data_IF_356171140967
#
_entry.id   IF_356171140967
#
_cell.length_a   1.000
_cell.length_b   1.000
_cell.length_c   1.000
_cell.angle_alpha   90.00
_cell.angle_beta   90.00
_cell.angle_gamma   90.00
#
_symmetry.space_group_name_H-M   'P 1'
#
loop_
_entity.id
_entity.type
_entity.pdbx_description
1 polymer ?
#
# COMPACT_ATOMS: atom_id res chain seq x y z
N UNK A 1 -11.17 -5.79 21.56
CA UNK A 1 -11.93 -5.49 20.12
C UNK A 1 -10.66 -4.95 19.32
N UNK A 2 -9.63 -4.53 19.81
CA UNK A 2 -8.60 -3.55 18.71
C UNK A 2 -8.24 -5.22 18.18
N UNK A 3 -7.36 -5.99 19.19
CA UNK A 3 -6.45 -7.38 18.95
C UNK A 3 -6.91 -8.11 18.25
N UNK A 4 -8.77 -8.55 18.18
CA UNK A 4 -9.39 -9.29 17.04
C UNK A 4 -9.36 -8.87 15.62
N UNK A 5 -9.61 -7.50 15.74
CA UNK A 5 -9.95 -6.64 14.25
C UNK A 5 -8.39 -6.68 13.63
N UNK A 6 -7.13 -6.46 14.51
CA UNK A 6 -5.82 -6.18 13.80
C UNK A 6 -5.96 -7.80 13.70
N UNK A 7 -5.46 -8.92 14.28
CA UNK A 7 -5.51 -10.27 13.95
C UNK A 7 -6.23 -10.81 12.43
N UNK A 8 -7.42 -10.25 12.46
CA UNK A 8 -8.37 -10.60 11.66
C UNK A 8 -8.04 -10.05 10.44
N UNK A 9 -7.09 -8.31 10.04
CA UNK A 9 -6.87 -8.17 9.16
C UNK A 9 -5.58 -8.23 8.80
N UNK A 10 -4.61 -8.61 9.76
CA UNK A 10 -3.30 -9.24 9.14
C UNK A 10 -4.04 -10.66 8.73
N UNK A 11 -4.21 -11.80 9.10
CA UNK A 11 -4.70 -12.94 8.83
C UNK A 11 -5.14 -12.81 6.99
N UNK A 12 -6.09 -11.80 6.72
CA UNK A 12 -6.82 -11.62 5.79
C UNK A 12 -6.00 -11.59 4.70
N UNK A 13 -4.50 -10.70 5.05
CA UNK A 13 -3.70 -9.78 4.35
C UNK A 13 -3.10 -10.91 3.69
N UNK A 14 -2.44 -11.88 4.46
CA UNK A 14 -1.49 -13.24 4.58
C UNK A 14 -2.20 -14.22 3.10
N UNK A 15 -3.72 -13.69 3.63
CA UNK A 15 -4.71 -14.66 2.04
C UNK A 15 -4.87 -14.37 1.24
N UNK A 16 -4.49 -13.09 0.85
CA UNK A 16 -4.30 -12.30 -0.75
C UNK A 16 -3.11 -13.31 -1.02
N UNK A 17 -3.30 -13.58 -2.75
CA UNK A 17 -2.82 -13.86 -3.47
C UNK A 17 -1.67 -12.53 -3.93
N UNK A 18 -1.80 -11.50 -3.84
CA UNK A 18 -1.27 -10.08 -4.11
C UNK A 18 0.05 -9.83 -3.05
N UNK A 19 0.21 -10.20 -1.72
CA UNK A 19 0.89 -10.37 -0.61
C UNK A 19 1.77 -11.37 -1.23
N UNK A 20 1.99 -12.46 -1.57
CA UNK A 20 3.20 -13.48 -1.91
C UNK A 20 3.49 -12.99 -2.87
N UNK A 21 2.91 -12.55 -4.06
CA UNK A 21 3.35 -11.86 -5.47
C UNK A 21 4.37 -10.62 -5.19
N UNK A 22 3.94 -9.89 -4.28
CA UNK A 22 5.03 -8.83 -3.65
C UNK A 22 6.07 -9.37 -3.03
N UNK A 23 5.81 -10.04 -2.33
CA UNK A 23 7.37 -11.02 -1.28
C UNK A 23 8.21 -11.37 -2.08
N UNK A 24 7.19 -12.16 -2.98
CA UNK A 24 8.28 -12.75 -4.07
C UNK A 24 9.10 -11.95 -5.21
N UNK A 25 8.33 -11.35 -5.39
CA UNK A 25 8.69 -10.01 -6.34
C UNK A 25 9.95 -9.43 -5.80
N UNK A 26 9.95 -8.63 -4.67
CA UNK A 26 10.82 -7.85 -3.94
C UNK A 26 11.85 -8.75 -3.15
N UNK A 27 11.71 -10.38 -2.52
CA UNK A 27 12.75 -11.25 -2.43
C UNK A 27 13.49 -11.15 -3.61
N UNK A 28 13.13 -11.59 -4.54
CA UNK A 28 13.80 -11.72 -5.69
C UNK A 28 14.38 -10.60 -6.53
N UNK A 29 14.01 -9.24 -6.48
CA UNK A 29 15.05 -8.19 -6.63
C UNK A 29 16.00 -8.33 -5.91
N UNK A 30 15.97 -8.71 -4.43
CA UNK A 30 16.91 -8.28 -3.56
C UNK A 30 18.06 -9.51 -3.68
N UNK A 31 17.37 -10.64 -3.70
CA UNK A 31 18.46 -11.07 -4.12
C UNK A 31 19.22 -11.17 -5.28
N UNK A 32 18.58 -10.66 -6.50
CA UNK A 32 19.20 -10.38 -7.73
C UNK A 32 20.45 -9.33 -7.93
N UNK A 33 19.84 -8.33 -6.59
CA UNK A 33 20.99 -7.10 -6.53
C UNK A 33 22.17 -7.81 -5.69
N UNK A 34 22.15 -8.88 -4.61
CA UNK A 34 23.80 -9.43 -4.26
C UNK A 34 24.05 -10.42 -5.07
N UNK A 35 23.55 -11.45 -5.65
CA UNK A 35 23.36 -12.57 -6.41
C UNK A 35 24.63 -11.74 -8.04
N UNK A 36 23.90 -10.26 -8.24
CA UNK A 36 24.71 -10.12 -10.04
C UNK A 36 25.56 -9.25 -9.36
N UNK A 37 26.53 -9.23 -10.21
CA UNK A 37 27.61 -8.40 -10.15
C UNK A 37 27.57 -6.93 -11.38
N UNK A 38 26.18 -6.93 -11.72
CA UNK A 38 25.41 -5.82 -11.63
C UNK A 38 24.83 -4.73 -11.50
N UNK A 39 24.51 -5.09 -10.52
CA UNK A 39 23.71 -4.16 -9.47
C UNK A 39 24.45 -4.34 -8.20
N UNK A 40 25.11 -2.58 -7.91
CA UNK A 40 25.65 -2.43 -6.67
C UNK A 40 24.59 -0.97 -5.76
N UNK A 41 24.19 -1.85 -4.42
CA UNK A 41 23.19 -1.53 -3.91
C UNK A 41 24.27 -0.58 -2.43
N UNK A 42 24.99 -0.09 -2.88
CA UNK A 42 25.80 0.50 -2.05
C UNK A 42 27.18 -0.03 -1.57
N UNK A 43 27.43 -1.19 -2.16
CA UNK A 43 28.38 -2.13 -2.33
C UNK A 43 29.25 -1.48 -3.87
N UNK A 44 30.40 -1.69 -3.61
CA UNK A 44 31.67 -1.47 -4.72
C UNK A 44 33.09 -1.21 -4.02
N UNK A 45 34.18 -1.22 -5.20
CA UNK A 45 35.34 -1.10 -4.66
C UNK A 45 35.97 -2.50 -3.42
N UNK A 46 35.96 -1.57 -2.07
CA UNK A 46 36.67 -2.62 -0.95
C UNK A 46 35.10 -2.88 -0.45
N UNK A 47 33.92 -2.38 -0.19
CA UNK A 47 32.72 -2.24 0.00
C UNK A 47 31.65 -4.15 -0.37
N UNK A 48 31.91 -4.34 1.22
CA UNK A 48 31.64 -5.84 0.84
C UNK A 48 29.40 -5.94 0.61
N UNK A 49 29.45 -6.90 -0.38
CA UNK A 49 27.72 -6.68 -0.67
C UNK A 49 26.56 -6.89 0.66
N UNK A 50 27.17 -7.55 1.24
CA UNK A 50 26.33 -7.77 2.81
C UNK A 50 27.51 -7.08 3.83
N UNK A 51 27.95 -6.17 3.20
CA UNK A 51 27.73 -4.76 4.42
C UNK A 51 27.37 -4.54 5.18
N UNK A 52 27.10 -3.91 6.78
CA UNK A 52 25.70 -2.86 7.40
C UNK A 52 25.94 -1.59 6.19
N UNK A 53 26.71 -1.08 5.71
CA UNK A 53 26.18 0.05 4.64
C UNK A 53 25.78 -0.09 3.59
N UNK A 54 26.14 -1.69 3.16
CA UNK A 54 25.43 -1.77 2.10
C UNK A 54 24.20 -2.29 2.16
N UNK A 55 23.66 -3.12 3.54
CA UNK A 55 22.47 -3.37 3.77
C UNK A 55 21.71 -1.82 4.20
N UNK A 56 21.94 -1.21 4.91
CA UNK A 56 21.35 -0.02 4.69
C UNK A 56 20.81 0.93 3.57
N UNK A 57 21.66 0.92 2.66
CA UNK A 57 21.26 1.45 2.06
C UNK A 57 20.40 0.52 0.88
N UNK A 58 20.26 -0.31 0.64
CA UNK A 58 19.79 -1.41 0.11
C UNK A 58 18.23 -1.23 0.66
N UNK A 59 18.12 -1.07 2.00
CA UNK A 59 16.97 -1.03 3.01
C UNK A 59 16.20 0.52 2.12
N UNK A 60 17.17 1.62 2.53
CA UNK A 60 17.12 2.77 2.18
C UNK A 60 16.26 3.13 0.67
N UNK A 61 16.67 2.43 -0.39
CA UNK A 61 16.25 2.29 -1.68
C UNK A 61 15.64 1.43 -2.12
N UNK A 62 14.95 0.23 -1.53
CA UNK A 62 13.97 -0.72 -1.35
C UNK A 62 12.65 -0.03 -1.16
N UNK A 63 13.09 0.68 0.02
CA UNK A 63 11.92 1.26 1.11
C UNK A 63 11.11 2.13 -0.02
N UNK A 64 11.68 3.21 -1.04
CA UNK A 64 11.00 4.22 -1.50
C UNK A 64 10.20 3.67 -2.82
N UNK A 65 10.85 2.10 -3.79
CA UNK A 65 9.71 1.89 -4.30
C UNK A 65 8.57 0.62 -3.92
N UNK A 66 9.14 0.33 -2.73
CA UNK A 66 8.10 -0.63 -1.79
C UNK A 66 6.47 0.08 -1.06
N UNK A 67 6.65 1.46 -1.51
CA UNK A 67 5.79 2.07 -1.09
C UNK A 67 4.21 1.94 -1.78
N UNK A 68 4.61 1.67 -3.14
CA UNK A 68 3.78 1.06 -3.98
C UNK A 68 3.13 -0.13 -3.66
N UNK A 69 3.69 -1.00 -3.20
CA UNK A 69 3.13 -2.28 -2.86
C UNK A 69 2.68 -2.30 -1.37
N UNK A 70 2.85 -0.96 -0.62
CA UNK A 70 2.28 -0.83 0.78
C UNK A 70 0.87 -0.37 0.65
N UNK A 71 1.42 0.85 -0.60
CA UNK A 71 -0.41 1.14 -0.88
C UNK A 71 -1.42 0.43 -1.04
N UNK A 72 -1.39 -0.82 -2.27
CA UNK A 72 -1.71 -2.09 -2.52
C UNK A 72 -2.47 -2.23 -1.16
N UNK A 73 -1.70 -2.71 -0.16
CA UNK A 73 -1.82 -3.36 0.76
C UNK A 73 -2.86 -2.95 1.72
N UNK A 74 -2.25 -1.60 1.89
CA UNK A 74 -3.32 -0.63 3.19
C UNK A 74 -4.02 0.13 2.93
N UNK A 75 -3.72 0.76 1.26
CA UNK A 75 -5.20 1.31 0.67
C UNK A 75 -6.41 0.28 0.79
N UNK A 76 -6.34 -0.84 0.16
CA UNK A 76 -7.47 -1.79 0.15
C UNK A 76 -7.66 -1.94 1.28
N UNK A 77 -7.79 -1.91 2.54
CA UNK A 77 -8.01 -1.93 3.65
C UNK A 77 -9.70 -0.96 4.12
N UNK A 78 -9.05 -0.15 3.65
CA UNK A 78 -10.27 1.27 3.16
C UNK A 78 -11.54 1.05 2.84
N UNK A 79 -10.99 0.59 1.84
CA UNK A 79 -11.55 1.00 0.22
C UNK A 79 -12.41 -0.24 0.35
N UNK A 80 -12.10 -1.05 0.35
CA UNK A 80 -12.90 -2.60 0.41
C UNK A 80 -13.74 -2.27 1.33
N UNK A 81 -14.30 -1.81 2.57
CA UNK A 81 -15.20 -1.71 3.50
C UNK A 81 -15.92 -0.25 2.61
N UNK A 82 -15.64 0.75 2.15
CA UNK A 82 -16.26 1.03 1.90
C UNK A 82 -17.19 0.52 0.17
N UNK A 83 -16.65 -0.32 -0.50
CA UNK A 83 -16.91 -1.05 -1.88
C UNK A 83 -17.91 -2.05 -1.33
N UNK A 84 -18.04 -2.67 -0.08
CA UNK A 84 -18.66 -3.50 -0.06
C UNK A 84 -19.88 -3.12 1.20
N UNK A 85 -19.90 -1.77 1.01
CA UNK A 85 -20.83 -1.64 1.92
C UNK A 85 -20.77 -1.54 3.59
N UNK A 86 -20.00 -2.38 3.75
CA UNK A 86 -19.68 -3.01 5.66
C UNK A 86 -19.94 -1.90 6.32
N UNK A 87 -19.44 -1.03 6.29
CA UNK A 87 -19.10 0.02 6.95
C UNK A 87 -20.28 0.13 8.17
N UNK A 88 -21.41 0.67 7.31
CA UNK A 88 -22.84 0.74 8.44
C UNK A 88 -23.23 -0.64 8.86
N UNK A 89 -22.75 -1.41 8.89
CA UNK A 89 -22.64 -2.93 9.50
C UNK A 89 -22.23 -2.70 10.96
N UNK A 90 -20.92 -2.09 10.45
CA UNK A 90 -19.67 -2.31 11.51
C UNK A 90 -20.12 -0.95 12.41
N UNK A 91 -20.59 -0.29 12.19
CA UNK A 91 -20.70 0.92 13.17
C UNK A 91 -22.39 0.82 14.02
N UNK A 92 -22.90 -0.31 13.43
CA UNK A 92 -24.20 -0.76 14.13
C UNK A 92 -23.79 -1.63 15.87
N UNK A 93 -22.61 -2.10 15.76
CA UNK A 93 -22.27 -2.86 16.56
C UNK A 93 -20.97 -1.77 17.78
N UNK A 94 -20.76 -2.66 18.72
CA UNK A 94 -20.67 -1.81 20.19
C UNK A 94 -18.82 -1.70 19.44
N UNK A 95 -18.39 -2.01 18.36
CA UNK A 95 -16.90 -1.53 17.96
C UNK A 95 -16.33 0.04 18.20
N UNK A 96 -16.08 0.96 19.07
CA UNK A 96 -15.32 2.16 18.79
C UNK A 96 -14.53 2.29 18.10
N UNK A 97 -14.59 3.81 17.11
CA UNK A 97 -13.96 4.25 16.13
C UNK A 97 -12.59 3.74 16.09
N UNK A 98 -12.43 3.78 17.17
CA UNK A 98 -10.21 4.06 17.68
C UNK A 98 -9.83 2.40 17.33
N UNK A 99 -10.78 1.48 18.01
CA UNK A 99 -10.78 0.13 17.44
C UNK A 99 -10.72 -0.69 16.48
N UNK A 100 -11.62 0.21 15.59
CA UNK A 100 -11.73 -0.13 14.27
C UNK A 100 -10.78 0.37 13.51
N UNK A 101 -10.07 1.60 13.52
CA UNK A 101 -9.32 2.21 12.61
C UNK A 101 -8.15 1.48 12.87
N UNK A 102 -7.57 2.07 14.08
CA UNK A 102 -5.83 1.48 14.85
C UNK A 102 -6.01 0.06 14.41
N UNK A 103 -6.87 -0.58 14.72
CA UNK A 103 -6.73 -2.40 14.50
C UNK A 103 -7.07 -2.90 13.41
N UNK A 104 -7.55 -2.08 12.22
CA UNK A 104 -6.98 -2.46 10.68
C UNK A 104 -5.61 -1.73 10.49
N UNK A 105 -5.59 -0.60 10.49
CA UNK A 105 -4.41 0.19 10.59
C UNK A 105 -2.75 -0.82 10.72
N UNK A 106 -2.74 -1.43 12.26
CA UNK A 106 -1.90 -1.78 12.81
C UNK A 106 -1.79 -3.81 11.96
N UNK A 107 -3.22 -4.25 11.85
CA UNK A 107 -3.47 -5.38 11.32
C UNK A 107 -2.41 -5.73 9.71
N UNK A 108 -2.74 -4.53 9.44
CA UNK A 108 -2.41 -4.38 7.35
C UNK A 108 -0.87 -4.36 7.30
N UNK A 109 -0.48 -3.46 8.61
CA UNK A 109 1.19 -2.43 8.88
C UNK A 109 1.47 -3.93 9.52
N UNK A 110 1.41 -4.53 9.98
CA UNK A 110 1.70 -5.94 10.38
C UNK A 110 2.31 -6.68 9.19
N UNK A 111 1.44 -6.96 8.10
CA UNK A 111 1.51 -7.54 6.77
C UNK A 111 2.20 -7.25 6.22
N UNK A 112 2.42 -6.12 6.36
CA UNK A 112 3.22 -5.41 5.09
C UNK A 112 4.80 -5.23 5.40
N UNK A 113 4.85 -4.70 6.72
CA UNK A 113 6.34 -5.30 7.63
C UNK A 113 6.96 -6.53 7.12
N UNK A 114 6.15 -8.04 7.50
CA UNK A 114 6.30 -9.52 7.25
C UNK A 114 6.64 -9.22 5.94
N UNK A 115 5.99 -8.58 4.62
CA UNK A 115 6.08 -8.83 2.88
C UNK A 115 7.31 -7.89 2.96
N UNK A 116 7.36 -7.07 3.94
CA UNK A 116 9.14 -6.27 3.41
C UNK A 116 10.36 -7.25 4.51
N UNK A 117 10.29 -8.02 5.06
CA UNK A 117 10.96 -8.79 5.04
C UNK A 117 11.73 -9.82 4.23
N UNK A 118 10.95 -9.84 3.04
CA UNK A 118 11.17 -10.51 2.01
C UNK A 118 12.83 -10.34 1.36
N UNK A 119 12.93 -9.11 1.52
CA UNK A 119 13.97 -7.86 1.03
C UNK A 119 15.21 -8.25 1.74
N UNK A 120 14.93 -8.92 2.96
CA UNK A 120 15.99 -8.71 3.81
C UNK A 120 16.87 -10.53 3.91
N UNK A 121 15.62 -11.48 3.74
CA UNK A 121 15.72 -12.83 3.22
C UNK A 121 16.39 -12.96 1.85
N UNK A 122 15.77 -11.73 1.01
CA UNK A 122 16.06 -12.03 -0.50
C UNK A 122 17.83 -11.77 -0.47
N UNK A 123 18.08 -10.40 0.40
CA UNK A 123 19.87 -10.31 0.62
C UNK A 123 20.70 -11.33 0.91
N UNK A 124 19.99 -12.10 1.66
CA UNK A 124 20.43 -13.14 2.96
C UNK A 124 20.68 -14.60 1.51
N UNK A 125 19.55 -14.89 0.77
CA UNK A 125 19.93 -16.00 0.61
C UNK A 125 21.08 -15.59 -0.90
N UNK A 126 20.68 -14.14 -1.92
CA UNK A 126 22.16 -13.69 -2.39
C UNK A 126 23.57 -14.32 -1.77
N UNK A 127 24.22 -14.14 -0.57
CA UNK A 127 25.00 -13.91 -0.19
C UNK A 127 25.30 -15.84 -0.53
N UNK A 128 24.77 -16.41 -0.40
CA UNK A 128 25.13 -18.03 -0.49
C UNK A 128 24.98 -18.79 -1.78
N UNK A 129 24.94 -18.08 -3.05
CA UNK A 129 24.99 -18.54 -4.40
C UNK A 129 26.60 -18.62 -4.54
N UNK A 130 26.48 -19.71 -5.77
CA UNK A 130 27.84 -20.64 -5.87
C UNK A 130 28.97 -19.62 -6.35
N UNK A 131 27.96 -18.59 -7.78
CA UNK A 131 28.56 -18.15 -8.50
C UNK A 131 28.83 -16.84 -7.80
N UNK A 132 28.49 -16.23 -6.67
CA UNK A 132 28.79 -14.84 -6.16
C UNK A 132 30.66 -15.09 -5.61
N UNK A 133 31.13 -14.20 -5.96
CA UNK A 133 32.90 -14.20 -6.08
C UNK A 133 32.67 -13.93 -4.10
N UNK A 134 33.04 -15.25 -3.38
CA UNK A 134 33.41 -15.03 -1.80
C UNK A 134 34.04 -14.06 -1.50
N UNK A 135 34.92 -12.88 -2.09
CA UNK A 135 35.67 -12.10 -1.82
C UNK A 135 35.08 -11.01 -1.26
N UNK A 136 33.57 -10.78 -2.31
CA UNK A 136 32.79 -9.47 -2.11
C UNK A 136 32.01 -9.64 -0.91
N UNK A 137 31.65 -10.88 0.07
CA UNK A 137 30.81 -11.44 1.02
C UNK A 137 31.61 -10.77 2.19
N UNK A 138 30.94 -10.27 3.28
CA UNK A 138 31.55 -10.45 4.57
C UNK A 138 31.09 -11.62 5.56
N UNK A 139 31.61 -11.95 6.77
CA UNK A 139 30.66 -12.11 7.55
C UNK A 139 29.27 -12.19 8.15
N UNK A 140 28.18 -13.00 8.34
CA UNK A 140 26.97 -12.88 8.28
C UNK A 140 27.01 -12.64 9.91
N UNK A 141 26.18 -11.06 9.91
CA UNK A 141 25.84 -10.89 11.11
C UNK A 141 24.33 -10.49 11.34
N UNK A 142 23.82 -11.27 12.28
CA UNK A 142 22.38 -10.85 12.16
C UNK A 142 21.44 -9.46 12.50
N UNK A 143 22.74 -8.79 13.27
CA UNK A 143 22.58 -7.58 14.01
C UNK A 143 22.45 -6.47 13.45
N UNK A 144 23.31 -6.58 11.87
CA UNK A 144 23.02 -5.83 10.47
C UNK A 144 22.10 -5.91 9.39
N UNK A 145 21.70 -6.95 10.23
CA UNK A 145 20.19 -7.10 9.06
C UNK A 145 18.77 -6.55 9.48
N UNK A 146 19.20 -6.57 11.03
CA UNK A 146 18.12 -6.00 12.17
C UNK A 146 18.10 -4.84 12.21
N UNK A 147 19.72 -4.00 12.37
CA UNK A 147 19.52 -2.49 12.48
C UNK A 147 19.26 -2.36 11.25
N UNK A 148 19.16 -2.38 9.72
CA UNK A 148 18.88 -1.78 8.67
C UNK A 148 17.38 -2.35 8.31
N UNK A 149 16.83 -3.13 9.12
CA UNK A 149 15.47 -3.44 8.92
C UNK A 149 14.69 -2.53 9.98
N UNK A 150 14.89 -2.46 10.73
CA UNK A 150 14.54 -1.94 11.95
C UNK A 150 14.27 -0.52 11.65
N UNK A 151 15.91 0.28 11.64
CA UNK A 151 16.00 1.71 11.24
C UNK A 151 15.42 2.33 9.94
N UNK A 152 15.61 1.75 8.77
CA UNK A 152 15.09 2.13 7.62
C UNK A 152 14.03 1.68 7.14
N UNK A 153 13.82 0.35 6.95
CA UNK A 153 12.56 -0.22 6.77
C UNK A 153 11.44 -0.17 7.98
N UNK A 154 11.34 -0.60 8.56
CA UNK A 154 10.14 -0.15 9.73
C UNK A 154 9.98 1.10 9.62
N UNK A 155 10.81 2.05 9.60
CA UNK A 155 10.39 3.51 9.69
C UNK A 155 9.64 3.94 8.58
N UNK A 156 10.75 3.54 7.48
CA UNK A 156 9.63 4.08 6.32
C UNK A 156 8.93 3.43 5.60
N UNK A 157 7.91 2.11 6.11
CA UNK A 157 6.89 1.65 6.13
C UNK A 157 5.71 1.87 6.67
N UNK A 158 6.15 2.44 8.11
CA UNK A 158 5.25 2.79 9.21
C UNK A 158 4.72 4.25 8.19
N UNK A 159 5.97 5.47 8.20
CA UNK A 159 5.72 6.64 7.17
C UNK A 159 4.49 6.25 6.50
N UNK A 160 4.64 5.70 5.31
CA UNK A 160 4.05 5.22 4.02
C UNK A 160 3.32 4.31 4.10
N UNK A 161 2.44 3.72 5.01
CA UNK A 161 1.87 2.76 5.71
C UNK A 161 0.93 4.15 6.10
N UNK A 162 0.78 4.95 6.95
CA UNK A 162 0.40 5.97 7.70
C UNK A 162 -0.40 7.04 6.78
N UNK A 163 0.92 7.61 5.69
CA UNK A 163 0.02 8.71 4.73
C UNK A 163 -0.89 7.86 3.81
N UNK A 164 -0.65 6.48 3.27
CA UNK A 164 -1.39 6.14 2.25
C UNK A 164 -2.97 5.75 3.32
N UNK A 165 -2.63 5.25 4.11
CA UNK A 165 -3.66 5.01 5.04
C UNK A 165 -4.85 6.13 5.21
N UNK A 166 -4.30 7.32 5.72
CA UNK A 166 -4.80 8.66 5.59
C UNK A 166 -5.57 8.74 4.57
N UNK A 167 -4.63 8.68 3.30
CA UNK A 167 -5.14 9.15 2.30
C UNK A 167 -6.24 8.53 1.64
N UNK A 168 -6.40 7.04 1.46
CA UNK A 168 -7.57 6.28 1.55
C UNK A 168 -8.46 6.75 2.24
N UNK A 169 -8.51 7.03 3.45
CA UNK A 169 -9.75 7.10 4.56
C UNK A 169 -10.48 8.37 3.78
N UNK A 170 -9.79 9.53 3.77
CA UNK A 170 -10.44 11.04 3.54
C UNK A 170 -10.64 10.74 2.23
N UNK A 171 -10.28 10.39 1.32
CA UNK A 171 -10.43 10.46 -0.07
C UNK A 171 -11.76 8.97 -0.65
N UNK A 172 -11.73 7.82 0.33
CA UNK A 172 -12.58 6.55 0.12
C UNK A 172 -12.35 6.47 -1.49
N UNK A 173 -11.31 6.48 -2.12
CA UNK A 173 -11.07 6.24 -3.55
C UNK A 173 -9.59 5.92 -3.73
N UNK A 174 -9.58 4.14 -4.09
CA UNK A 174 -8.48 3.79 -4.69
C UNK A 174 -7.40 4.59 -5.71
N UNK A 175 -8.11 4.71 -6.46
CA UNK A 175 -7.24 5.60 -7.58
C UNK A 175 -6.91 6.85 -7.12
N UNK A 176 -7.54 8.20 -6.64
CA UNK A 176 -6.66 8.92 -5.63
C UNK A 176 -5.73 8.58 -4.69
N UNK A 177 -5.72 7.39 -4.24
CA UNK A 177 -4.42 7.06 -3.38
C UNK A 177 -3.25 6.47 -4.28
N UNK A 178 -3.47 5.91 -5.41
CA UNK A 178 -2.54 5.38 -6.13
C UNK A 178 -1.84 6.66 -6.89
N UNK A 179 -2.74 7.47 -7.51
CA UNK A 179 -2.32 9.14 -7.78
C UNK A 179 -2.00 9.55 -6.81
N UNK A 180 -1.96 9.58 -5.31
CA UNK A 180 -1.06 10.43 -4.78
C UNK A 180 0.40 9.65 -4.47
N UNK A 181 0.48 8.23 -4.54
CA UNK A 181 1.78 7.38 -4.41
C UNK A 181 2.29 8.14 -5.17
N UNK A 182 1.86 7.90 -6.48
CA UNK A 182 3.12 8.20 -7.71
C UNK A 182 2.87 9.43 -7.96
N UNK A 183 2.36 10.74 -6.99
CA UNK A 183 2.88 11.89 -7.04
C UNK A 183 3.94 12.13 -5.80
N UNK A 184 4.00 11.24 -4.88
CA UNK A 184 5.14 11.62 -3.91
C UNK A 184 6.14 10.99 -4.51
N UNK A 185 5.95 9.51 -5.13
CA UNK A 185 7.38 9.18 -5.60
C UNK A 185 8.23 10.35 -6.56
N UNK A 186 7.32 10.90 -7.40
CA UNK A 186 7.30 11.54 -8.18
C UNK A 186 8.51 13.28 -7.73
N UNK A 187 8.10 13.99 -6.52
CA UNK A 187 8.18 14.59 -5.98
C UNK A 187 9.61 14.44 -5.03
N UNK A 188 9.59 13.08 -4.58
CA UNK A 188 10.61 12.49 -4.14
C UNK A 188 11.96 12.75 -5.01
N UNK A 189 11.60 11.73 -6.22
CA UNK A 189 12.48 11.72 -6.77
C UNK A 189 13.23 13.11 -7.91
N UNK A 190 12.30 13.91 -7.86
CA UNK A 190 12.68 15.20 -8.12
C UNK A 190 13.73 16.22 -7.14
N UNK A 191 13.18 16.14 -5.99
CA UNK A 191 13.39 16.94 -5.10
C UNK A 191 15.07 16.16 -4.62
N UNK A 192 15.54 14.84 -4.67
CA UNK A 192 16.37 14.51 -4.23
C UNK A 192 17.16 14.04 -5.42
N UNK A 193 16.87 14.70 -6.66
CA UNK A 193 17.57 14.95 -8.35
C UNK A 193 17.93 16.04 -8.24
N UNK A 194 17.24 16.97 -8.02
CA UNK A 194 17.66 18.35 -7.91
C UNK A 194 18.25 19.04 -6.49
N UNK A 195 18.16 18.51 -5.40
CA UNK A 195 19.05 19.11 -4.38
C UNK A 195 20.55 18.20 -3.78
N UNK A 196 19.63 16.94 -4.18
CA UNK A 196 20.68 15.77 -3.46
C UNK A 196 22.28 16.14 -3.64
N UNK A 197 22.57 16.42 -5.11
CA UNK A 197 23.85 16.55 -5.43
C UNK A 197 24.76 17.91 -5.13
N UNK A 198 23.88 18.80 -4.70
CA UNK A 198 24.22 19.95 -3.97
C UNK A 198 24.57 20.36 -2.68
N UNK A 199 26.11 20.27 -2.21
CA UNK A 199 26.79 20.52 -1.05
C UNK A 199 25.82 21.69 -0.07
N UNK A 200 25.14 22.50 -1.07
CA UNK A 200 24.32 23.58 -0.08
C UNK A 200 23.24 23.29 0.80
N UNK A 201 22.92 22.18 0.05
CA UNK A 201 21.44 21.54 1.02
C UNK A 201 21.47 20.24 1.67
N UNK A 202 22.72 19.65 1.67
CA UNK A 202 23.00 18.40 2.41
C UNK A 202 22.54 18.13 3.62
N UNK A 203 22.81 19.17 4.71
CA UNK A 203 22.50 19.40 5.97
C UNK A 203 20.62 19.22 5.75
N UNK A 204 20.42 20.23 4.69
CA UNK A 204 18.41 20.41 4.86
C UNK A 204 17.78 19.18 4.46
N UNK A 205 18.67 18.45 3.54
CA UNK A 205 18.45 17.40 2.92
C UNK A 205 18.05 16.11 3.98
N UNK A 206 19.56 15.92 4.62
CA UNK A 206 19.69 14.93 5.55
C UNK A 206 18.66 15.55 7.33
N UNK A 207 17.81 16.53 7.20
CA UNK A 207 16.27 16.32 7.85
C UNK A 207 15.00 16.02 7.09
N UNK A 208 14.94 16.71 5.85
CA UNK A 208 13.74 16.77 4.95
C UNK A 208 13.85 15.47 4.57
N UNK A 209 14.56 14.81 4.22
CA UNK A 209 14.38 13.18 3.23
C UNK A 209 14.00 12.03 4.17
N UNK A 210 13.04 11.63 3.71
CA UNK A 210 11.71 10.76 4.59
C UNK A 210 12.46 9.46 4.83
N UNK A 211 13.30 8.87 4.26
CA UNK A 211 13.73 7.34 4.20
C UNK A 211 14.99 7.96 4.78
N UNK A 212 15.51 8.54 5.27
CA UNK A 212 17.08 8.73 5.94
C UNK A 212 18.22 8.62 5.33
N UNK A 213 18.29 8.83 3.09
CA UNK A 213 19.11 8.61 2.65
C UNK A 213 20.08 9.63 3.28
N UNK A 214 20.05 10.91 3.19
CA UNK A 214 20.33 12.10 3.22
C UNK A 214 21.23 12.11 4.96
N UNK A 215 20.69 11.73 5.58
CA UNK A 215 21.09 11.80 7.38
C UNK A 215 21.92 10.74 7.27
N UNK A 216 22.02 9.50 6.46
CA UNK A 216 22.46 8.31 6.26
C UNK A 216 23.88 8.78 5.62
N UNK A 217 23.90 9.51 4.45
CA UNK A 217 24.92 9.91 3.61
C UNK A 217 25.99 10.77 4.42
N UNK A 218 25.28 11.88 5.33
CA UNK A 218 25.48 12.70 5.90
C UNK A 218 26.56 12.13 6.85
N UNK A 219 26.19 10.72 7.98
CA UNK A 219 26.92 10.71 9.21
C UNK A 219 27.94 9.23 8.54
N UNK A 220 27.75 8.31 7.17
CA UNK A 220 28.90 7.76 6.82
C UNK A 220 29.66 8.47 5.75
N UNK A 221 29.69 9.95 5.29
CA UNK A 221 30.21 10.63 4.50
C UNK A 221 31.69 10.17 4.49
N UNK A 222 32.25 10.82 5.50
CA UNK A 222 33.91 10.23 5.53
C UNK A 222 34.40 8.76 5.76
N UNK A 223 33.43 7.96 6.31
CA UNK A 223 33.99 6.73 6.18
C UNK A 223 34.59 5.59 5.20
N UNK A 224 35.59 4.95 6.08
CA UNK A 224 36.62 4.41 5.30
C UNK A 224 36.12 3.23 4.94
N UNK A 225 36.33 2.34 3.82
CA UNK A 225 35.83 1.02 3.10
C UNK A 225 35.42 -0.20 4.40
N UNK A 226 36.18 0.15 5.71
CA UNK A 226 37.20 -0.57 6.52
C UNK A 226 35.69 -0.54 7.80
N UNK A 227 34.89 0.71 7.81
CA UNK A 227 34.27 1.44 8.68
C UNK A 227 32.56 0.95 7.60
N UNK A 228 32.67 0.80 6.41
CA UNK A 228 31.59 0.44 5.92
C UNK A 228 31.43 -0.87 5.93
N UNK A 229 32.31 -1.68 6.41
CA UNK A 229 32.45 -3.27 6.30
C UNK A 229 32.06 -3.37 7.81
N UNK A 230 32.19 -2.80 8.79
CA UNK A 230 32.29 -3.66 10.18
C UNK A 230 31.13 -2.85 10.81
N UNK A 231 30.84 -1.24 10.76
CA UNK A 231 29.95 -0.48 11.34
C UNK A 231 28.59 -0.24 10.81
N UNK A 232 27.34 -0.22 12.23
CA UNK A 232 26.22 0.05 11.95
C UNK A 232 26.34 1.98 12.23
N UNK A 233 25.78 2.92 11.86
CA UNK A 233 26.02 4.07 11.86
C UNK A 233 25.12 4.06 13.56
N UNK A 234 25.80 5.13 13.97
CA UNK A 234 25.59 4.90 15.13
C UNK A 234 24.13 5.74 15.65
N UNK A 235 22.85 5.80 16.46
CA UNK A 235 21.61 5.96 16.03
C UNK A 235 21.78 7.29 17.20
N UNK A 236 22.54 8.57 16.86
CA UNK A 236 22.79 9.48 17.92
C UNK A 236 22.67 10.59 16.66
N UNK A 237 22.69 12.17 17.18
CA UNK A 237 22.40 13.26 16.25
C UNK A 237 21.66 13.52 15.21
N UNK A 238 21.27 13.97 13.67
CA UNK A 238 20.81 13.96 12.83
C UNK A 238 20.50 12.55 12.42
N UNK A 239 21.22 11.52 12.44
CA UNK A 239 20.30 10.34 12.18
C UNK A 239 19.20 9.92 13.10
N UNK A 240 19.47 10.03 14.18
CA UNK A 240 18.10 9.77 15.23
C UNK A 240 17.33 10.61 15.47
N UNK A 241 17.04 11.69 15.08
CA UNK A 241 16.30 13.15 14.80
C UNK A 241 15.30 13.33 13.72
N UNK A 242 16.15 12.57 12.44
CA UNK A 242 15.36 12.15 11.09
C UNK A 242 14.65 11.09 11.46
N UNK A 243 14.84 9.80 11.95
CA UNK A 243 13.92 9.10 11.87
C UNK A 243 13.18 8.90 13.33
N UNK A 244 13.10 9.85 13.95
CA UNK A 244 11.93 10.34 15.50
C UNK A 244 11.19 11.43 14.12
N UNK A 245 11.43 12.22 14.09
CA UNK A 245 10.52 13.05 13.28
C UNK A 245 9.81 12.57 12.39
N UNK A 246 9.99 11.69 11.07
CA UNK A 246 9.44 10.95 10.37
C UNK A 246 8.14 9.87 11.02
N UNK A 247 8.86 9.47 12.41
CA UNK A 247 7.84 8.35 12.26
C UNK A 247 6.67 9.21 13.59
N UNK A 248 7.26 10.68 13.92
CA UNK A 248 5.93 11.59 14.37
C UNK A 248 5.13 12.01 13.48
N UNK A 249 5.56 12.43 12.14
CA UNK A 249 4.95 12.68 11.17
C UNK A 249 4.18 11.96 10.63
N UNK A 250 4.28 10.48 10.43
CA UNK A 250 3.77 9.11 10.29
C UNK A 250 2.59 8.44 11.21
N UNK A 251 2.99 9.22 12.58
CA UNK A 251 1.89 9.43 13.98
C UNK A 251 1.06 10.53 13.98
N UNK A 252 0.89 11.42 13.25
CA UNK A 252 0.59 12.47 13.24
C UNK A 252 -0.65 12.21 12.10
N UNK A 253 0.10 11.77 11.02
CA UNK A 253 -1.04 11.15 9.59
C UNK A 253 -1.85 10.27 10.27
N UNK A 254 -1.73 9.20 11.13
CA UNK A 254 -2.52 8.55 12.28
C UNK A 254 -3.58 9.34 12.98
N UNK A 255 -3.17 9.67 13.32
CA UNK A 255 -4.15 10.89 14.38
C UNK A 255 -4.78 11.61 13.26
N UNK A 256 -4.47 11.90 12.26
CA UNK A 256 -4.81 13.07 11.51
C UNK A 256 -6.07 11.84 10.74
N UNK A 257 -6.09 10.83 10.13
CA UNK A 257 -7.53 9.67 9.52
C UNK A 257 -8.11 9.94 10.75
N UNK A 258 -8.06 9.35 12.29
CA UNK A 258 -8.53 8.95 13.11
C UNK A 258 -9.67 10.41 13.10
N UNK A 259 -9.12 11.78 13.25
CA UNK A 259 -10.10 12.70 13.39
C UNK A 259 -10.83 12.62 12.15
N UNK A 260 -10.27 12.99 11.05
CA UNK A 260 -10.91 12.51 9.63
C UNK A 260 -11.82 11.63 9.26
N UNK A 261 -11.72 10.82 10.04
CA UNK A 261 -12.73 9.88 9.54
C UNK A 261 -14.39 10.20 10.03
N UNK A 262 -15.24 9.90 8.92
CA UNK A 262 -16.52 10.02 9.08
C UNK A 262 -16.93 9.15 8.96
N UNK A 263 -17.35 8.30 9.82
CA UNK A 263 -18.69 7.03 9.37
C UNK A 263 -19.55 6.93 8.18
N UNK A 264 -19.91 6.68 7.24
CA UNK A 264 -19.78 7.27 5.80
C UNK A 264 -21.77 7.60 6.60
N UNK A 265 -22.08 8.59 6.04
CA UNK A 265 -23.36 9.30 5.96
C UNK A 265 -24.10 8.52 5.08
N UNK A 266 -25.30 7.57 5.66
CA UNK A 266 -26.23 6.71 4.85
C UNK A 266 -26.92 7.99 3.63
N UNK A 267 -26.88 9.31 4.10
CA UNK A 267 -27.39 10.72 3.53
C UNK A 267 -27.31 10.63 2.37
N UNK A 268 -25.65 10.86 1.96
CA UNK A 268 -25.70 11.29 0.20
C UNK A 268 -26.03 10.46 -1.01
N UNK A 269 -25.74 8.91 -0.34
CA UNK A 269 -26.63 8.24 -1.63
C UNK A 269 -27.64 8.15 -1.68
N UNK A 270 -28.46 8.34 -0.11
CA UNK A 270 -29.82 7.82 0.21
C UNK A 270 -30.57 9.34 -0.66
N UNK A 271 -30.10 9.82 -0.43
CA UNK A 271 -30.71 11.70 -1.27
C UNK A 271 -30.43 11.51 -2.19
N UNK A 272 -29.62 11.14 -3.06
CA UNK A 272 -29.53 10.74 -4.52
C UNK A 272 -30.48 9.63 -5.29
N UNK A 273 -30.41 8.52 -4.19
CA UNK A 273 -31.24 7.30 -4.70
C UNK A 273 -33.00 7.89 -4.23
N UNK A 274 -33.44 8.47 -3.17
CA UNK A 274 -34.52 9.30 -3.45
C UNK A 274 -34.72 10.18 -4.38
N UNK A 275 -34.52 11.39 -4.17
CA UNK A 275 -34.14 12.35 -5.64
C UNK A 275 -34.58 11.63 -7.06
N UNK A 276 -33.61 10.37 -7.37
CA UNK A 276 -33.98 9.48 -8.23
C UNK A 276 -35.42 8.93 -8.05
N UNK A 277 -35.26 8.03 -7.46
CA UNK A 277 -36.94 7.19 -7.37
C UNK A 277 -37.81 8.74 -7.01
N UNK A 278 -38.00 9.86 -6.51
CA UNK A 278 -38.87 10.54 -6.44
C UNK A 278 -39.11 11.29 -8.01
N UNK A 279 -38.37 11.37 -9.16
CA UNK A 279 -37.91 11.39 -10.24
C UNK A 279 -38.77 10.99 -10.95
N UNK A 280 -38.44 9.33 -10.55
CA UNK A 280 -39.02 8.19 -11.37
C UNK A 280 -40.68 8.15 -10.91
N UNK A 281 -40.79 8.24 -9.36
CA UNK A 281 -41.96 8.72 -9.08
C UNK A 281 -42.83 9.56 -10.20
N UNK A 282 -42.04 10.78 -9.86
CA UNK A 282 -43.24 11.43 -10.58
C UNK A 282 -43.33 11.58 -12.35
N UNK A 283 -42.55 10.24 -12.92
CA UNK A 283 -42.73 10.21 -14.36
C UNK A 283 -44.02 8.67 -14.72
N UNK A 284 -43.92 7.79 -13.40
CA UNK A 284 -44.95 7.05 -13.66
C UNK A 284 -46.58 7.54 -13.44
N UNK A 285 -47.11 7.97 -14.77
CA UNK A 285 -48.43 7.36 -15.28
C UNK A 285 -48.82 6.30 -14.83
N UNK A 286 -49.24 6.20 -13.53
CA UNK A 286 -50.20 4.91 -13.65
C UNK A 286 -51.37 4.26 -14.36
N UNK A 287 -50.96 3.86 -15.46
CA UNK A 287 -52.21 3.35 -16.42
C UNK A 287 -52.48 1.99 -15.32
N UNK A 288 -53.85 2.43 -15.51
CA UNK A 288 -54.54 0.86 -14.43
C UNK A 288 -54.20 -0.15 -15.04
N UNK A 289 -53.46 -1.13 -14.05
CA UNK A 289 -53.09 -2.71 -14.29
C UNK A 289 -54.40 -3.31 -14.77
N UNK A 290 -54.66 -3.65 -16.29
CA UNK A 290 -55.69 -4.37 -16.76
C UNK A 290 -55.50 -6.17 -15.74
N UNK A 291 -56.76 -6.55 -15.49
CA UNK A 291 -56.49 -7.57 -14.25
C UNK A 291 -55.46 -8.31 -15.10
N UNK A 292 -54.93 -9.20 -14.13
CA UNK A 292 -53.73 -9.85 -14.28
C UNK A 292 -54.39 -11.41 -14.83
N UNK A 293 -53.76 -12.10 -15.66
CA UNK A 293 -54.37 -13.02 -16.50
C UNK A 293 -53.77 -14.14 -15.64
N UNK A 294 -55.28 -14.94 -15.80
CA UNK A 294 -55.25 -16.44 -15.12
C UNK A 294 -54.02 -16.96 -15.26
N UNK A 295 -53.30 -17.51 -14.14
CA UNK A 295 -52.29 -18.77 -14.67
C UNK A 295 -52.63 -19.75 -14.90
N UNK A 296 -52.16 -19.84 -16.21
CA UNK A 296 -51.70 -21.37 -17.19
C UNK A 296 -50.65 -21.86 -16.74
N UNK A 297 -51.07 -23.28 -16.96
CA UNK A 297 -50.16 -24.65 -16.71
C UNK A 297 -50.31 -25.44 -17.83
N UNK A 298 -50.43 -24.94 -18.90
CA UNK A 298 -50.23 -26.25 -19.89
C UNK A 298 -48.77 -25.92 -20.58
N UNK A 299 -48.61 -26.88 -21.31
CA UNK A 299 -47.04 -27.64 -21.99
C UNK A 299 -46.87 -26.42 -23.09
N UNK A 300 -47.69 -25.69 -23.43
CA UNK A 300 -47.20 -24.90 -24.03
C UNK A 300 -47.14 -23.09 -23.83
N UNK A 301 -47.52 -22.93 -22.54
CA UNK A 301 -46.97 -22.05 -21.49
C UNK A 301 -45.53 -21.99 -20.84
N UNK A 302 -45.30 -22.86 -20.75
CA UNK A 302 -43.67 -23.59 -20.26
C UNK A 302 -42.75 -23.22 -21.50
N UNK A 303 -42.94 -23.76 -22.90
CA UNK A 303 -42.40 -23.61 -23.66
C UNK A 303 -42.35 -21.49 -24.40
N UNK A 304 -43.48 -21.03 -23.96
CA UNK A 304 -43.71 -19.54 -24.23
C UNK A 304 -43.15 -18.62 -22.75
N UNK A 305 -42.81 -19.12 -22.13
CA UNK A 305 -41.59 -18.92 -20.77
C UNK A 305 -40.32 -18.87 -20.63
N UNK A 306 -40.24 -20.01 -21.50
CA UNK A 306 -38.58 -20.71 -21.57
C UNK A 306 -38.21 -19.31 -22.73
N UNK A 307 -38.89 -19.47 -24.06
CA UNK A 307 -38.47 -18.63 -25.01
C UNK A 307 -38.50 -17.10 -25.04
N UNK A 308 -39.23 -16.27 -23.93
CA UNK A 308 -39.52 -14.99 -23.58
C UNK A 308 -38.19 -14.84 -22.36
N UNK A 309 -37.83 -16.13 -21.38
CA UNK A 309 -36.60 -15.62 -20.97
C UNK A 309 -35.31 -15.72 -21.81
N UNK A 310 -35.23 -16.14 -22.80
CA UNK A 310 -33.79 -16.56 -23.61
C UNK A 310 -33.89 -14.90 -24.28
N UNK A 311 -34.88 -14.13 -25.03
CA UNK A 311 -34.93 -13.15 -25.12
C UNK A 311 -35.07 -12.28 -24.48
N UNK A 312 -35.22 -11.79 -23.05
CA UNK A 312 -34.22 -10.87 -22.05
C UNK A 312 -33.62 -11.30 -22.19
N UNK A 313 -32.88 -12.36 -21.98
CA UNK A 313 -31.04 -12.38 -21.38
C UNK A 313 -30.13 -11.83 -22.43
N UNK A 314 -30.62 -11.84 -24.22
CA UNK A 314 -30.30 -11.49 -24.93
C UNK A 314 -30.32 -9.98 -25.39
N UNK A 315 -30.97 -9.44 -25.15
CA UNK A 315 -31.45 -8.00 -24.67
C UNK A 315 -30.78 -7.17 -23.76
N UNK A 316 -30.86 -8.14 -22.50
CA UNK A 316 -29.90 -7.18 -21.16
C UNK A 316 -28.21 -7.20 -21.37
N UNK A 317 -27.93 -8.40 -22.35
CA UNK A 317 -26.63 -8.53 -23.09
C UNK A 317 -26.27 -7.47 -24.13
N UNK A 318 -27.01 -7.42 -24.64
CA UNK A 318 -27.18 -6.42 -26.14
C UNK A 318 -26.89 -5.09 -25.87
N UNK A 319 -27.60 -4.67 -24.75
CA UNK A 319 -27.99 -3.21 -24.19
C UNK A 319 -26.36 -2.62 -23.42
N UNK A 320 -25.62 -4.10 -22.47
CA UNK A 320 -24.22 -3.86 -22.06
C UNK A 320 -23.64 -3.63 -23.15
N UNK A 321 -23.21 -4.27 -24.05
CA UNK A 321 -22.42 -4.11 -25.26
C UNK A 321 -22.78 -2.47 -26.24
N UNK A 322 -24.33 -1.96 -26.42
CA UNK A 322 -23.86 -0.82 -26.94
C UNK A 322 -23.99 -0.01 -25.88
N UNK A 323 -23.59 0.36 -24.64
CA UNK A 323 -23.18 1.72 -23.62
C UNK A 323 -21.97 1.32 -23.79
N UNK A 324 -21.02 0.09 -23.79
CA UNK A 324 -19.74 0.40 -23.68
C UNK A 324 -18.94 1.38 -25.02
N UNK A 325 -19.68 1.13 -26.31
CA UNK A 325 -19.41 1.93 -27.49
C UNK A 325 -19.89 3.25 -27.87
N UNK A 326 -20.68 3.91 -26.71
CA UNK A 326 -21.10 5.36 -26.80
C UNK A 326 -19.00 6.22 -26.78
N UNK A 327 -18.83 6.66 -27.39
CA UNK A 327 -17.52 7.85 -27.07
C UNK A 327 -18.54 9.04 -26.33
N UNK A 328 -17.39 9.08 -25.37
CA UNK A 328 -17.28 10.39 -24.33
C UNK A 328 -17.22 11.78 -25.80
N UNK A 329 -18.56 12.24 -25.66
CA UNK A 329 -18.42 13.52 -26.75
C UNK A 329 -18.35 14.57 -25.53
N UNK A 330 -17.46 15.18 -25.78
CA UNK A 330 -17.43 16.64 -25.39
C UNK A 330 -17.63 17.35 -23.74
#
# INVERSE_FOLDING_TARGET
MFAKIASFEFRYQLRQPAFWVIAIVFGLLAFGAVASDNVSLGSGGNVLKNAPYSLAVAHIIFNVFFMLATTAIVANVVARDAQTGFGPMIMSTRITKGAYLYGRFFGAFAAVALCYLSIALGTLLGTFMPWVDPETIGPFRLGDYAYAYGVFGLTGLFLTSALFFTLATVTRSMMATYIGVVAVLIVYLASTGALGSRPEFETAMAWAEPFGSGAYGLVTKYWTAAERNTLNAPLEGVLLWNRVIWTGIGAAFLAAAYLLYRPSPRGAKLKKQERLKALVEQDVIVTPVGALPKPSYGFGSGLTQLWSRDRKSTRLNSSHVKRSRMPSSA
#
